data_IF_663564608870
#
_entry.id   IF_663564608870
#
_cell.length_a   1.000
_cell.length_b   1.000
_cell.length_c   1.000
_cell.angle_alpha   90.00
_cell.angle_beta   90.00
_cell.angle_gamma   90.00
#
_symmetry.space_group_name_H-M   'P 1'
#
loop_
_entity.id
_entity.type
_entity.pdbx_description
1 polymer ?
#
# COMPACT_ATOMS: atom_id res chain seq x y z
N UNK A 1 -9.49 -14.16 1.82
CA UNK A 1 -7.98 -13.63 1.13
C UNK A 1 -7.75 -12.61 2.23
N UNK A 2 -8.69 -11.78 2.72
CA UNK A 2 -8.54 -10.39 3.16
C UNK A 2 -7.47 -10.74 5.06
N UNK A 3 -8.22 -11.36 5.30
CA UNK A 3 -8.20 -11.92 6.73
C UNK A 3 -6.95 -12.13 6.73
N UNK A 4 -6.90 -13.52 6.19
CA UNK A 4 -5.44 -14.14 6.14
C UNK A 4 -4.40 -13.46 6.06
N UNK A 5 -4.57 -11.91 4.69
CA UNK A 5 -3.40 -10.98 5.10
C UNK A 5 -3.23 -10.58 5.88
N UNK A 6 -4.57 -9.67 6.39
CA UNK A 6 -4.15 -8.84 7.99
C UNK A 6 -3.53 -9.44 9.02
N UNK A 7 -4.15 -11.03 9.16
CA UNK A 7 -3.46 -11.80 9.66
C UNK A 7 -2.04 -11.95 9.82
N UNK A 8 -1.66 -12.09 8.57
CA UNK A 8 -0.12 -12.07 8.33
C UNK A 8 0.89 -11.36 8.84
N UNK A 9 0.51 -10.17 7.81
CA UNK A 9 0.88 -8.64 8.39
C UNK A 9 0.64 -7.99 10.24
N UNK A 10 -0.42 -8.65 10.60
CA UNK A 10 -0.01 -8.49 12.30
C UNK A 10 0.68 -8.64 12.66
N UNK A 11 1.00 -9.93 12.40
CA UNK A 11 2.04 -11.38 13.10
C UNK A 11 3.28 -10.86 12.37
N UNK A 12 3.59 -9.98 11.52
CA UNK A 12 4.70 -9.72 11.38
C UNK A 12 5.36 -8.23 11.75
N UNK A 13 4.37 -7.63 11.92
CA UNK A 13 4.53 -6.29 13.00
C UNK A 13 4.23 -6.47 14.47
N UNK A 14 4.13 -7.71 14.76
CA UNK A 14 4.04 -7.68 16.59
C UNK A 14 5.13 -6.89 17.35
N UNK A 15 6.21 -6.99 16.67
CA UNK A 15 7.57 -6.65 17.82
C UNK A 15 7.90 -5.51 16.55
N UNK A 16 7.45 -4.98 16.10
CA UNK A 16 7.78 -4.18 14.95
C UNK A 16 7.41 -2.65 16.07
N UNK A 17 8.31 -1.48 16.40
CA UNK A 17 7.88 -0.51 17.25
C UNK A 17 7.91 0.82 16.18
N UNK A 18 7.17 1.95 17.04
CA UNK A 18 6.89 2.92 15.92
C UNK A 18 8.19 3.68 15.49
N UNK A 19 9.47 3.54 15.96
CA UNK A 19 10.52 3.73 16.03
C UNK A 19 11.35 3.42 14.06
N UNK A 20 10.61 2.24 14.44
CA UNK A 20 11.52 1.13 13.19
C UNK A 20 11.14 1.90 11.82
N UNK A 21 12.11 1.28 10.84
CA UNK A 21 11.96 2.23 9.56
C UNK A 21 10.91 1.40 8.84
N UNK A 22 10.32 0.23 9.04
CA UNK A 22 9.26 -0.42 8.41
C UNK A 22 7.85 0.28 8.70
N UNK A 23 7.82 0.20 10.12
CA UNK A 23 6.40 1.14 10.96
C UNK A 23 5.98 2.82 10.22
N UNK A 24 7.50 3.23 10.13
CA UNK A 24 7.58 4.93 9.57
C UNK A 24 7.26 4.34 8.10
N UNK A 25 7.48 3.44 7.53
CA UNK A 25 7.28 3.53 5.50
C UNK A 25 5.71 2.88 5.68
N UNK A 26 5.17 2.35 6.29
CA UNK A 26 3.90 1.86 6.75
C UNK A 26 2.90 2.92 7.24
N UNK A 27 3.29 4.17 8.26
CA UNK A 27 2.89 4.72 8.71
C UNK A 27 1.41 5.66 7.96
N UNK A 28 1.63 6.16 6.83
CA UNK A 28 0.77 6.54 5.97
C UNK A 28 -0.58 5.63 5.58
N UNK A 29 -0.42 4.39 5.39
CA UNK A 29 -1.48 3.98 5.30
C UNK A 29 -2.58 3.70 6.38
N UNK A 30 -2.37 4.16 7.68
CA UNK A 30 -3.08 4.43 8.75
C UNK A 30 -4.21 6.15 8.20
N UNK A 31 -3.26 6.72 7.76
CA UNK A 31 -4.10 8.04 7.03
C UNK A 31 -5.01 7.82 5.46
N UNK A 32 -4.61 6.59 4.98
CA UNK A 32 -5.51 6.44 3.82
C UNK A 32 -6.09 5.70 4.36
N UNK A 33 -6.70 4.59 5.55
CA UNK A 33 -7.88 4.32 5.52
C UNK A 33 -8.64 4.95 6.58
N UNK A 34 -8.33 6.08 6.91
CA UNK A 34 -9.39 7.32 7.80
C UNK A 34 -10.23 8.24 6.49
N UNK A 35 -11.23 8.53 7.13
CA UNK A 35 -12.14 9.44 6.44
C UNK A 35 -11.24 10.95 6.31
N UNK A 36 -11.36 11.34 5.02
CA UNK A 36 -10.09 12.63 4.94
C UNK A 36 -10.83 13.80 5.85
N UNK A 37 -11.78 14.11 6.41
CA UNK A 37 -11.83 15.05 7.40
C UNK A 37 -11.50 14.78 8.50
N UNK A 38 -11.66 13.37 9.01
CA UNK A 38 -10.82 12.72 10.37
C UNK A 38 -9.52 13.18 10.12
N UNK A 39 -8.52 12.92 8.94
CA UNK A 39 -7.05 12.82 8.93
C UNK A 39 -6.83 15.01 8.59
N UNK A 40 -8.15 15.45 8.17
CA UNK A 40 -7.41 16.91 8.66
C UNK A 40 -7.64 17.22 9.65
N UNK A 41 -8.52 17.02 10.22
CA UNK A 41 -8.66 17.57 11.74
C UNK A 41 -7.60 17.04 13.26
N UNK A 42 -6.94 15.74 13.05
CA UNK A 42 -6.41 14.98 13.49
C UNK A 42 -5.22 14.06 13.39
N UNK A 43 -4.94 14.12 12.22
CA UNK A 43 -3.64 13.04 11.51
C UNK A 43 -2.46 13.16 12.02
N UNK A 44 -2.67 14.69 12.99
CA UNK A 44 -1.07 14.34 13.46
C UNK A 44 -1.29 13.56 14.63
N UNK A 45 -2.37 13.29 15.14
CA UNK A 45 -2.30 12.81 16.79
C UNK A 45 -2.31 11.70 16.89
N UNK A 46 -2.59 11.24 15.53
CA UNK A 46 -2.48 8.92 15.48
C UNK A 46 -1.68 8.72 16.43
N UNK A 47 -0.05 9.19 15.51
CA UNK A 47 0.79 8.77 16.09
C UNK A 47 1.08 8.58 17.66
N UNK A 48 0.78 9.72 18.03
CA UNK A 48 0.65 9.53 19.46
C UNK A 48 -0.24 9.47 20.69
N UNK A 49 -1.63 9.00 20.51
CA UNK A 49 -2.82 8.95 21.02
C UNK A 49 -3.71 7.83 20.57
N UNK A 50 -3.10 6.55 19.43
CA UNK A 50 -3.82 5.49 19.14
C UNK A 50 -2.70 4.45 20.09
N UNK A 51 -2.96 3.64 20.65
CA UNK A 51 -2.17 2.22 20.86
C UNK A 51 -0.96 1.92 19.84
N UNK A 52 -0.23 1.97 20.08
CA UNK A 52 0.79 1.03 19.00
C UNK A 52 0.31 -0.33 17.98
N UNK A 53 -0.71 -1.35 18.94
CA UNK A 53 -1.14 -2.25 18.52
C UNK A 53 -2.19 -1.77 17.66
N UNK A 54 -3.21 -0.90 17.95
CA UNK A 54 -4.05 -0.08 17.24
C UNK A 54 -3.66 0.04 15.73
N UNK A 55 -2.30 0.93 15.43
CA UNK A 55 -2.03 1.17 14.70
C UNK A 55 -1.17 0.01 13.78
N UNK A 56 -0.50 -1.00 14.30
CA UNK A 56 -0.84 -2.09 13.34
C UNK A 56 -1.68 -2.73 12.94
N UNK A 57 -2.58 -3.04 13.78
CA UNK A 57 -4.12 -3.20 13.00
C UNK A 57 -4.51 -2.36 12.25
N UNK A 58 -4.57 -1.42 12.00
CA UNK A 58 -5.06 -0.18 10.95
C UNK A 58 -4.29 -0.46 9.72
N UNK A 59 -2.93 -0.56 10.10
CA UNK A 59 -1.72 -0.65 8.64
C UNK A 59 -2.60 -1.95 7.93
N UNK A 60 -2.37 -3.49 8.92
CA UNK A 60 -2.02 -4.45 8.53
C UNK A 60 -3.92 -4.75 7.94
N UNK A 61 -5.04 -4.12 8.06
CA UNK A 61 -6.10 -4.26 7.70
C UNK A 61 -6.54 -3.19 6.40
N UNK A 62 -5.75 -1.80 6.52
CA UNK A 62 -5.40 -1.03 5.17
C UNK A 62 -4.87 -1.74 4.11
N UNK A 63 -3.46 -2.17 4.06
CA UNK A 63 -2.82 -2.78 2.70
C UNK A 63 -3.07 -3.95 2.71
N UNK A 64 -4.13 -5.41 3.90
CA UNK A 64 -4.43 -6.36 3.05
C UNK A 64 -6.24 -5.78 2.17
N UNK A 65 -7.04 -4.96 2.54
CA UNK A 65 -7.54 -4.51 2.14
C UNK A 65 -7.28 -4.19 0.38
N UNK A 66 -6.49 -3.11 0.10
CA UNK A 66 -5.72 -2.24 -1.20
C UNK A 66 -5.27 -3.43 -1.58
N UNK A 67 -4.51 -4.04 -1.08
CA UNK A 67 -3.74 -5.55 -1.91
C UNK A 67 -5.18 -6.33 -2.51
N UNK A 68 -6.41 -6.87 -2.18
CA UNK A 68 -6.92 -7.64 -2.05
C UNK A 68 -7.76 -7.03 -2.97
N UNK A 69 -8.34 -5.78 -2.92
CA UNK A 69 -8.94 -5.11 -4.25
C UNK A 69 -8.65 -4.75 -5.83
N UNK A 70 -6.90 -4.41 -5.11
CA UNK A 70 -6.96 -3.95 -6.37
C UNK A 70 -6.05 -5.48 -7.47
N UNK A 71 -6.09 -6.12 -6.58
CA UNK A 71 -5.42 -7.79 -7.12
C UNK A 71 -5.73 -8.63 -7.57
N UNK A 72 -7.04 -8.68 -6.57
CA UNK A 72 -8.10 -9.73 -6.32
C UNK A 72 -7.42 -11.14 -5.11
N UNK A 73 -8.45 -12.25 -4.85
CA UNK A 73 -7.85 -13.38 -4.46
C UNK A 73 -6.72 -14.17 -4.48
N UNK A 74 -6.68 -14.52 -5.93
CA UNK A 74 -5.69 -15.05 -6.67
C UNK A 74 -4.55 -14.87 -5.93
N UNK A 75 -3.82 -14.01 -6.50
CA UNK A 75 -2.29 -12.97 -5.74
C UNK A 75 -1.93 -13.54 -4.30
N UNK A 76 -2.76 -13.98 -3.21
CA UNK A 76 -2.67 -14.01 -2.09
C UNK A 76 -2.33 -15.67 -2.04
N UNK A 77 -3.49 -16.19 -3.03
CA UNK A 77 -3.95 -18.22 -2.73
C UNK A 77 -2.44 -19.02 -3.15
N UNK A 78 -1.64 -18.27 -3.84
CA UNK A 78 -0.97 -18.82 -4.68
C UNK A 78 0.64 -18.88 -3.67
N UNK A 79 0.37 -17.68 -2.61
CA UNK A 79 1.45 -17.43 -2.10
C UNK A 79 1.82 -18.74 -0.47
N UNK A 80 2.97 -19.11 -0.63
CA UNK A 80 3.71 -19.69 0.97
C UNK A 80 2.73 -18.73 2.07
N UNK A 81 2.37 -19.32 3.19
CA UNK A 81 1.85 -18.69 4.35
C UNK A 81 2.72 -17.39 5.01
N UNK A 82 3.67 -17.95 4.72
CA UNK A 82 5.11 -17.29 5.67
C UNK A 82 5.89 -16.50 4.61
N UNK A 83 5.54 -15.96 3.64
CA UNK A 83 5.35 -14.67 2.43
C UNK A 83 4.74 -14.07 2.06
N UNK A 84 3.20 -14.18 2.75
CA UNK A 84 2.52 -13.18 2.92
C UNK A 84 2.81 -11.63 2.79
N UNK A 85 2.93 -11.98 4.08
CA UNK A 85 3.77 -10.44 4.76
C UNK A 85 4.32 -9.26 4.18
N UNK A 86 5.63 -10.26 3.57
CA UNK A 86 6.82 -10.03 3.02
C UNK A 86 6.27 -9.31 1.46
N UNK A 87 5.23 -10.22 1.10
CA UNK A 87 4.83 -10.03 -0.66
C UNK A 87 3.69 -8.73 -0.47
N UNK A 88 3.21 -8.71 0.66
CA UNK A 88 2.13 -7.32 0.98
C UNK A 88 3.13 -5.99 0.76
N UNK A 89 4.24 -6.28 1.99
CA UNK A 89 5.70 -5.22 2.12
C UNK A 89 5.73 -4.32 0.38
N UNK A 90 6.40 -5.63 -0.25
CA UNK A 90 7.19 -5.44 -1.63
C UNK A 90 5.92 -4.72 -2.51
N UNK A 91 4.61 -5.15 -2.54
CA UNK A 91 3.34 -4.48 -3.01
C UNK A 91 3.32 -3.00 -2.59
N UNK A 92 3.62 -2.84 -1.72
CA UNK A 92 3.56 -1.48 -0.89
C UNK A 92 4.35 -0.23 -1.60
N UNK A 93 5.63 -0.94 -1.27
CA UNK A 93 6.65 -0.52 -2.22
C UNK A 93 6.56 0.42 -3.60
N UNK A 94 6.15 -1.03 -4.38
CA UNK A 94 5.91 -0.88 -5.99
C UNK A 94 4.96 0.29 -6.15
N UNK A 95 3.12 -0.07 -5.28
CA UNK A 95 2.97 0.59 -5.38
C UNK A 95 2.78 2.28 -5.22
N UNK A 96 3.32 2.92 -4.22
CA UNK A 96 4.01 4.29 -3.96
C UNK A 96 5.42 4.44 -4.90
N UNK A 97 6.08 3.95 -5.45
CA UNK A 97 6.76 3.68 -6.74
C UNK A 97 6.01 3.77 -7.66
N UNK A 98 4.56 3.23 -8.30
CA UNK A 98 4.03 3.40 -9.36
C UNK A 98 2.84 4.67 -9.72
N UNK A 99 2.99 5.06 -8.23
CA UNK A 99 2.36 6.37 -8.04
C UNK A 99 2.82 7.47 -8.35
N UNK A 100 4.67 7.50 -7.51
CA UNK A 100 5.14 8.37 -8.46
C UNK A 100 5.85 8.58 -9.45
N UNK A 101 5.79 7.57 -9.93
CA UNK A 101 5.98 7.50 -11.55
C UNK A 101 4.44 8.01 -12.38
N UNK A 102 3.16 7.68 -11.91
CA UNK A 102 2.03 8.71 -12.79
C UNK A 102 1.94 10.11 -12.84
N UNK A 103 2.36 10.32 -11.48
CA UNK A 103 2.74 11.99 -10.92
C UNK A 103 3.56 12.34 -11.95
N UNK A 104 5.01 12.10 -11.79
CA UNK A 104 5.44 12.63 -12.65
C UNK A 104 4.93 12.57 -14.40
N UNK A 105 4.69 11.49 -14.81
CA UNK A 105 4.36 11.52 -16.39
C UNK A 105 3.00 12.62 -16.27
N UNK A 106 2.21 12.47 -15.12
CA UNK A 106 1.01 13.69 -15.50
C UNK A 106 1.62 15.01 -15.29
N UNK A 107 2.98 15.57 -14.49
CA UNK A 107 3.30 16.53 -14.31
C UNK A 107 4.52 17.16 -15.97
N UNK A 108 4.58 16.05 -16.11
CA UNK A 108 6.00 16.37 -17.13
C UNK A 108 5.35 17.17 -18.06
N UNK A 109 6.72 18.23 -18.42
CA UNK A 109 6.35 18.64 -19.76
C UNK A 109 6.86 18.48 -21.23
N UNK A 110 7.48 16.66 -20.73
CA UNK A 110 7.41 16.13 -22.05
C UNK A 110 7.14 16.26 -23.42
N UNK A 111 7.31 16.32 -24.77
CA UNK A 111 6.58 16.51 -25.63
C UNK A 111 5.91 14.68 -26.19
N UNK A 112 4.99 14.26 -25.21
CA UNK A 112 4.28 13.32 -25.28
C UNK A 112 3.35 13.71 -26.20
N UNK A 113 2.68 12.92 -27.17
CA UNK A 113 1.00 13.39 -27.18
C UNK A 113 0.15 13.35 -26.62
N UNK A 114 -0.62 13.65 -26.22
CA UNK A 114 -1.53 13.67 -25.04
C UNK A 114 -2.25 12.37 -25.05
N UNK A 115 -3.09 11.70 -26.21
CA UNK A 115 -2.91 10.58 -26.05
C UNK A 115 -2.60 9.57 -25.70
N UNK A 116 -1.06 9.38 -25.91
CA UNK A 116 -0.13 8.31 -25.68
C UNK A 116 0.02 8.95 -24.10
N UNK A 117 -0.06 9.84 -23.76
CA UNK A 117 0.43 9.83 -22.25
C UNK A 117 -0.44 9.55 -21.63
N UNK A 118 -2.37 9.72 -21.81
CA UNK A 118 -3.84 9.21 -21.15
C UNK A 118 -3.17 7.36 -21.39
N UNK A 119 -3.16 6.58 -22.51
CA UNK A 119 -2.77 5.22 -22.18
C UNK A 119 -1.77 5.04 -21.34
N UNK A 120 -0.65 5.69 -21.18
CA UNK A 120 0.35 5.61 -20.80
C UNK A 120 0.24 5.21 -18.76
N UNK A 121 -0.77 6.00 -18.67
CA UNK A 121 -1.25 6.75 -17.68
C UNK A 121 -2.29 5.45 -17.55
N UNK A 122 -3.51 5.10 -18.13
CA UNK A 122 -4.07 4.19 -17.48
C UNK A 122 -3.54 2.95 -17.20
N UNK A 123 -2.49 2.44 -18.14
CA UNK A 123 -1.42 0.90 -18.27
C UNK A 123 -1.18 0.94 -16.96
N UNK A 124 -0.19 2.06 -16.64
CA UNK A 124 0.48 2.20 -15.51
C UNK A 124 -0.45 1.87 -14.04
N UNK A 125 -1.90 2.75 -13.96
CA UNK A 125 -2.68 2.31 -13.00
C UNK A 125 -2.99 1.25 -12.95
N UNK A 126 -3.48 0.09 -13.82
CA UNK A 126 -3.98 -0.78 -13.75
C UNK A 126 -3.08 -1.90 -13.73
N UNK A 127 -1.87 -1.70 -13.79
CA UNK A 127 -1.30 -3.33 -14.00
C UNK A 127 0.53 -2.83 -13.28
N UNK A 128 0.74 -1.40 -13.30
CA UNK A 128 1.75 -1.36 -13.38
C UNK A 128 2.82 -1.80 -11.91
N UNK A 129 1.69 -1.83 -10.60
CA UNK A 129 2.16 -2.51 -9.36
C UNK A 129 2.72 -4.06 -9.71
N UNK A 130 2.06 -4.86 -9.57
CA UNK A 130 1.91 -6.49 -10.68
C UNK A 130 2.98 -6.79 -11.27
N UNK A 131 3.13 -5.74 -12.12
CA UNK A 131 4.55 -6.01 -13.02
C UNK A 131 5.40 -5.48 -12.47
N UNK A 132 5.65 -4.62 -12.06
CA UNK A 132 6.92 -3.86 -11.28
C UNK A 132 7.34 -5.13 -9.93
N UNK A 133 6.38 -5.91 -9.32
CA UNK A 133 6.48 -7.08 -8.30
C UNK A 133 7.45 -8.54 -9.41
N UNK A 134 7.25 -8.63 -10.74
CA UNK A 134 7.80 -9.73 -11.10
C UNK A 134 7.07 -10.76 -10.65
N UNK A 135 5.59 -11.11 -10.67
CA UNK A 135 5.14 -11.84 -10.11
C UNK A 135 3.77 -12.41 -11.19
N UNK A 136 4.13 -13.41 -11.48
CA UNK A 136 3.44 -13.68 -13.05
C UNK A 136 2.71 -15.27 -12.72
#
# INVERSE_FOLDING_TARGET
AINKVTDAITDALENVQPEDPLFKELFPLIKEGLPAKMVEIGGDRIGNNFPVQYQRNAIASALASKLVYKEGIHLVEIQPADQIADRAFQYYRQDQKIQQLLAEIKNSNEPLKAENKAVILDILSRGGTRASLNIF
#
